data_IF_013120996869
#
_entry.id   IF_013120996869
#
_cell.length_a   1.000
_cell.length_b   1.000
_cell.length_c   1.000
_cell.angle_alpha   90.00
_cell.angle_beta   90.00
_cell.angle_gamma   90.00
#
_symmetry.space_group_name_H-M   'P 1'
#
loop_
_entity.id
_entity.type
_entity.pdbx_description
1 polymer ?
#
# COMPACT_ATOMS: atom_id res chain seq x y z
N UNK A 1 6.97 -17.68 -3.22
CA UNK A 1 6.02 -15.86 -2.65
C UNK A 1 6.63 -15.11 -2.56
N UNK A 2 7.16 -14.30 -2.99
CA UNK A 2 7.96 -12.95 -2.33
C UNK A 2 7.50 -12.50 -0.99
N UNK A 3 7.97 -12.21 -0.41
CA UNK A 3 7.86 -10.86 1.07
C UNK A 3 7.95 -10.03 0.30
N UNK A 4 7.25 -8.65 0.82
CA UNK A 4 7.54 -7.54 -0.29
C UNK A 4 6.89 -6.36 1.24
N UNK A 5 8.20 -5.27 1.50
CA UNK A 5 7.97 -4.20 3.04
C UNK A 5 7.70 -3.33 1.83
N UNK A 6 6.79 -2.50 2.37
CA UNK A 6 6.54 -0.81 2.38
C UNK A 6 6.85 0.09 3.63
N UNK A 7 7.60 0.78 3.25
CA UNK A 7 7.96 2.12 4.29
C UNK A 7 8.09 3.45 3.56
N UNK A 8 7.06 4.15 3.65
CA UNK A 8 6.33 5.27 3.01
C UNK A 8 4.96 6.40 2.65
N UNK A 9 4.82 7.08 2.28
CA UNK A 9 3.90 7.43 2.73
C UNK A 9 2.57 6.86 1.62
N UNK A 10 1.32 7.22 2.03
CA UNK A 10 0.13 7.08 1.47
C UNK A 10 -1.14 8.29 0.65
N UNK A 11 -1.08 8.29 -0.67
CA UNK A 11 -1.53 8.97 -0.99
C UNK A 11 -2.94 8.59 -1.27
N UNK A 12 -4.19 9.63 -0.97
CA UNK A 12 -5.47 9.24 -1.22
C UNK A 12 -6.22 9.89 -1.97
N UNK A 13 -6.38 9.75 -3.63
CA UNK A 13 -6.31 10.52 -4.66
C UNK A 13 -5.15 11.83 -4.61
N UNK A 14 -5.40 12.69 -4.19
CA UNK A 14 -4.11 13.50 -4.46
C UNK A 14 -3.24 13.91 -2.55
N UNK A 15 -3.99 13.47 -1.47
CA UNK A 15 -3.90 14.01 -0.06
C UNK A 15 -2.74 12.98 -0.14
N UNK A 16 -1.94 13.44 0.85
CA UNK A 16 -1.15 12.89 1.89
C UNK A 16 -1.98 12.25 3.13
N UNK A 17 -2.49 10.97 2.96
CA UNK A 17 -3.36 10.69 4.57
C UNK A 17 -2.27 9.95 5.40
N UNK A 18 -1.07 9.58 4.75
CA UNK A 18 -0.47 9.03 5.85
C UNK A 18 1.00 9.62 5.52
N UNK A 19 2.14 10.34 6.42
CA UNK A 19 3.13 10.35 5.98
C UNK A 19 4.66 9.11 5.70
N UNK A 20 3.69 8.08 6.76
CA UNK A 20 4.68 7.02 6.93
C UNK A 20 3.93 5.95 7.35
N UNK A 21 3.65 4.98 6.70
CA UNK A 21 3.05 3.68 6.61
C UNK A 21 3.76 2.65 6.78
N UNK A 22 4.19 1.63 7.55
CA UNK A 22 4.98 0.52 6.95
C UNK A 22 3.90 -0.65 7.68
N UNK A 23 4.22 -1.64 6.28
CA UNK A 23 3.49 -2.77 6.20
C UNK A 23 4.29 -3.55 5.75
N UNK A 24 3.82 -4.78 5.52
CA UNK A 24 4.55 -6.11 4.75
C UNK A 24 2.90 -6.72 3.95
N UNK A 25 3.65 -7.13 2.97
CA UNK A 25 2.45 -8.09 2.11
C UNK A 25 3.40 -9.35 1.66
N UNK A 26 2.90 -10.42 1.02
CA UNK A 26 3.61 -11.42 0.50
C UNK A 26 2.90 -11.48 -0.84
N UNK A 27 3.71 -11.51 -2.10
CA UNK A 27 2.67 -11.38 -3.55
C UNK A 27 4.22 -12.04 -4.24
N UNK A 28 3.36 -12.36 -5.61
CA UNK A 28 4.26 -12.71 -7.12
C UNK A 28 4.99 -11.74 -7.45
N UNK A 29 5.08 -10.47 -7.57
CA UNK A 29 5.61 -9.30 -7.96
C UNK A 29 4.84 -8.14 -7.21
N UNK A 30 5.63 -7.11 -7.70
CA UNK A 30 5.76 -5.76 -6.86
C UNK A 30 4.39 -5.08 -6.77
N UNK A 31 4.08 -5.38 -8.25
CA UNK A 31 2.57 -4.76 -8.52
C UNK A 31 1.58 -5.42 -7.38
N UNK A 32 1.47 -6.64 -7.66
CA UNK A 32 0.81 -7.33 -7.10
C UNK A 32 0.83 -6.84 -5.13
N UNK A 33 1.80 -7.05 -5.16
CA UNK A 33 1.96 -6.77 -3.58
C UNK A 33 1.57 -4.54 -3.65
N UNK A 34 1.78 -3.72 -4.05
CA UNK A 34 1.15 -2.52 -4.00
C UNK A 34 -0.45 -2.95 -4.08
N UNK A 35 -0.97 -3.54 -4.89
CA UNK A 35 -2.38 -3.80 -5.01
C UNK A 35 -3.12 -4.70 -3.62
N UNK A 36 -2.03 -5.61 -3.02
CA UNK A 36 -2.70 -6.05 -1.79
C UNK A 36 -2.40 -5.28 -0.61
N UNK A 37 -1.38 -4.26 -0.38
CA UNK A 37 -1.11 -3.24 0.41
C UNK A 37 -2.38 -2.00 0.01
N UNK A 38 -2.34 -1.30 -0.82
CA UNK A 38 -3.70 -0.69 -1.03
C UNK A 38 -4.81 -1.29 -0.85
N UNK A 39 -5.29 -2.89 -1.03
CA UNK A 39 -6.59 -3.04 -0.11
C UNK A 39 -6.27 -3.24 1.28
N UNK A 40 -5.27 -3.85 1.66
CA UNK A 40 -5.29 -3.63 3.12
C UNK A 40 -5.39 -2.40 4.10
N UNK A 41 -4.97 -1.36 3.28
CA UNK A 41 -5.00 0.04 4.19
C UNK A 41 -6.76 0.40 3.90
N UNK A 42 -6.96 0.18 2.63
CA UNK A 42 -8.84 0.22 2.28
C UNK A 42 -9.42 -0.05 3.86
N UNK A 43 -9.52 -1.44 3.57
CA UNK A 43 -9.84 -2.19 5.08
C UNK A 43 -9.58 -1.54 6.17
N UNK A 44 -8.66 -1.62 6.56
CA UNK A 44 -8.18 -1.00 8.09
C UNK A 44 -8.58 0.28 7.92
N UNK A 45 -9.11 1.31 7.32
CA UNK A 45 -9.24 2.37 7.73
C UNK A 45 -10.95 2.49 7.08
N UNK A 46 -11.71 1.82 7.08
CA UNK A 46 -12.55 1.49 6.54
C UNK A 46 -13.10 2.13 5.39
N UNK A 47 -12.72 2.45 4.43
CA UNK A 47 -12.32 3.50 3.27
C UNK A 47 -13.41 2.72 2.40
N UNK A 48 -14.37 3.65 1.69
CA UNK A 48 -14.89 3.24 0.37
C UNK A 48 -14.28 2.33 -0.62
N UNK A 49 -14.80 1.21 -1.25
CA UNK A 49 -13.84 0.74 -2.37
C UNK A 49 -12.86 1.39 -3.85
N UNK A 50 -14.30 2.45 -3.76
CA UNK A 50 -14.32 3.51 -4.57
C UNK A 50 -12.77 4.60 -4.46
N UNK A 51 -12.20 4.63 -3.57
CA UNK A 51 -11.38 5.52 -2.43
C UNK A 51 -9.99 5.16 -3.69
N UNK A 52 -9.28 5.72 -4.01
CA UNK A 52 -7.80 5.74 -5.38
C UNK A 52 -6.85 5.99 -3.96
N UNK A 53 -6.58 4.58 -3.86
CA UNK A 53 -4.54 4.13 -2.58
C UNK A 53 -3.77 4.47 -3.66
N UNK A 54 -2.85 5.42 -3.72
CA UNK A 54 -1.24 5.45 -4.40
C UNK A 54 -0.93 5.34 -3.31
N UNK A 55 0.11 4.47 -3.67
CA UNK A 55 1.80 4.06 -3.32
C UNK A 55 2.51 4.50 -4.18
N UNK A 56 3.02 5.52 -3.60
CA UNK A 56 4.11 6.29 -4.72
C UNK A 56 5.64 5.14 -4.46
N UNK A 57 5.73 5.00 -2.99
CA UNK A 57 6.78 4.48 -2.26
C UNK A 57 7.55 3.39 -3.07
N UNK A 58 8.86 3.13 -3.02
CA UNK A 58 9.29 1.41 -3.76
C UNK A 58 9.20 0.39 -2.28
N UNK A 59 8.25 -0.19 -3.05
CA UNK A 59 8.28 -1.67 -2.22
C UNK A 59 10.29 -2.62 -2.01
N UNK A 60 10.14 -2.80 -0.91
CA UNK A 60 11.58 -3.78 -0.38
C UNK A 60 11.11 -4.83 -0.40
N UNK A 61 11.71 -5.68 -1.33
CA UNK A 61 11.68 -7.53 -1.04
C UNK A 61 12.61 -7.06 0.20
N UNK A 62 11.87 -8.00 1.18
CA UNK A 62 12.25 -8.37 2.44
C UNK A 62 12.84 -10.17 2.91
#
# INVERSE_FOLDING_TARGET
MQQYQYDGPVMRFDDCVQHRWKATTVAPTEVKAKSNLAYRYKKENGLMPNTKITLPGKLIPA
#
